data_IF_605585020982
#
_entry.id   IF_605585020982
#
_cell.length_a   1.000
_cell.length_b   1.000
_cell.length_c   1.000
_cell.angle_alpha   90.00
_cell.angle_beta   90.00
_cell.angle_gamma   90.00
#
_symmetry.space_group_name_H-M   'P 1'
#
loop_
_entity.id
_entity.type
_entity.pdbx_description
1 polymer ?
#
# COMPACT_ATOMS: atom_id res chain seq x y z
N UNK A 1 33.91 -21.91 -5.17
CA UNK A 1 34.18 -20.72 -4.09
C UNK A 1 32.87 -19.71 -4.84
N UNK A 2 31.65 -19.60 -4.06
CA UNK A 2 30.84 -18.23 -4.07
C UNK A 2 31.09 -17.30 -3.69
N UNK A 3 31.31 -16.02 -4.73
CA UNK A 3 31.59 -14.29 -4.46
C UNK A 3 30.78 -14.09 -2.80
N UNK A 4 31.56 -13.56 -1.96
CA UNK A 4 31.06 -13.03 -0.78
C UNK A 4 29.88 -12.20 -1.45
N UNK A 5 30.23 -10.86 -2.34
CA UNK A 5 29.03 -10.60 -2.63
C UNK A 5 27.86 -11.16 -3.18
N UNK A 6 27.69 -12.17 -3.73
CA UNK A 6 26.49 -12.83 -4.49
C UNK A 6 26.03 -13.26 -3.38
N UNK A 7 26.43 -13.61 -2.25
CA UNK A 7 26.07 -14.30 -0.77
C UNK A 7 25.06 -12.90 0.01
N UNK A 8 25.64 -11.91 0.21
CA UNK A 8 25.39 -10.34 0.46
C UNK A 8 23.69 -10.31 -0.58
N UNK A 9 24.19 -10.43 -1.54
CA UNK A 9 22.93 -10.00 -2.95
C UNK A 9 21.46 -11.08 -2.31
N UNK A 10 21.98 -12.28 -1.95
CA UNK A 10 20.86 -13.21 -2.13
C UNK A 10 20.22 -13.05 -0.47
N UNK A 11 20.69 -12.36 0.20
CA UNK A 11 20.19 -12.52 1.78
C UNK A 11 19.15 -11.21 1.69
N UNK A 12 20.25 -9.84 1.14
CA UNK A 12 18.96 -8.94 0.29
C UNK A 12 17.58 -9.27 0.11
N UNK A 13 18.03 -10.09 -0.97
CA UNK A 13 16.64 -10.34 -1.78
C UNK A 13 15.74 -11.51 -0.91
N UNK A 14 15.79 -12.26 0.14
CA UNK A 14 15.65 -13.29 0.99
C UNK A 14 14.98 -12.07 1.80
N UNK A 15 15.90 -10.98 2.52
CA UNK A 15 15.16 -10.05 3.42
C UNK A 15 13.94 -8.92 2.43
N UNK A 16 14.11 -8.83 1.42
CA UNK A 16 12.96 -8.14 0.39
C UNK A 16 11.57 -9.14 0.20
N UNK A 17 11.76 -10.33 0.58
CA UNK A 17 10.33 -11.11 0.41
C UNK A 17 10.21 -11.25 1.73
N UNK A 18 10.76 -11.12 2.94
CA UNK A 18 10.14 -11.11 3.93
C UNK A 18 9.33 -9.85 4.37
N UNK A 19 10.12 -8.73 4.15
CA UNK A 19 9.70 -6.92 4.07
C UNK A 19 8.32 -6.98 3.36
N UNK A 20 7.61 -8.04 2.37
CA UNK A 20 7.09 -8.10 1.57
C UNK A 20 5.85 -8.65 2.24
N UNK A 21 6.08 -9.84 2.59
CA UNK A 21 5.06 -10.61 3.57
C UNK A 21 5.02 -9.63 4.82
N UNK A 22 5.73 -9.22 5.25
CA UNK A 22 5.74 -8.26 6.40
C UNK A 22 4.75 -7.54 6.64
N UNK A 23 4.54 -6.67 4.84
CA UNK A 23 4.03 -5.38 4.47
C UNK A 23 2.86 -5.89 4.12
N UNK A 24 2.14 -7.27 3.87
CA UNK A 24 1.07 -8.34 3.21
C UNK A 24 0.68 -7.48 4.36
N UNK A 25 0.85 -8.98 5.64
CA UNK A 25 0.28 -8.97 6.56
C UNK A 25 -0.24 -7.98 7.91
N UNK A 26 0.76 -6.65 7.47
CA UNK A 26 0.19 -5.83 8.48
C UNK A 26 -0.97 -5.04 7.92
N UNK A 27 -1.14 -5.11 6.54
CA UNK A 27 -1.73 -3.61 5.63
C UNK A 27 -2.60 -4.36 5.15
N UNK A 28 -3.10 -5.50 4.85
CA UNK A 28 -4.40 -6.26 4.30
C UNK A 28 -5.53 -6.48 5.67
N UNK A 29 -5.17 -6.57 6.64
CA UNK A 29 -6.38 -6.97 7.97
C UNK A 29 -6.62 -8.39 8.21
N UNK A 30 -5.88 -9.22 7.70
CA UNK A 30 -6.58 -10.80 7.33
C UNK A 30 -6.82 -11.17 9.06
N UNK A 31 -7.80 -10.65 9.37
CA UNK A 31 -8.02 -10.90 10.81
C UNK A 31 -8.19 -12.36 11.29
N UNK A 32 -8.80 -13.25 10.05
CA UNK A 32 -8.78 -14.79 10.27
C UNK A 32 -8.97 -15.02 8.49
N UNK A 33 -8.59 -16.47 8.66
CA UNK A 33 -8.78 -17.13 7.11
C UNK A 33 -10.28 -17.69 7.34
N UNK A 34 -10.93 -17.32 5.87
CA UNK A 34 -12.16 -17.70 5.77
C UNK A 34 -12.25 -18.95 5.55
N UNK A 35 -11.37 -19.61 5.34
CA UNK A 35 -11.51 -21.49 5.57
C UNK A 35 -9.90 -22.02 5.99
N UNK A 36 -10.17 -23.18 6.54
CA UNK A 36 -8.91 -24.04 7.51
C UNK A 36 -8.53 -24.78 5.90
N UNK A 37 -9.04 -25.14 4.72
CA UNK A 37 -8.65 -25.79 4.25
C UNK A 37 -6.96 -25.00 3.47
N UNK A 38 -6.50 -26.07 2.84
CA UNK A 38 -5.50 -25.93 2.02
C UNK A 38 -5.23 -25.09 0.94
N UNK A 39 -7.04 -25.42 0.07
CA UNK A 39 -7.03 -24.73 -1.34
C UNK A 39 -7.99 -23.37 -0.89
N UNK A 40 -8.10 -22.89 0.46
CA UNK A 40 -8.64 -21.87 1.12
C UNK A 40 -7.66 -20.92 1.07
N UNK A 41 -6.34 -20.99 1.90
CA UNK A 41 -5.84 -20.27 2.37
C UNK A 41 -4.47 -20.34 0.76
N UNK A 42 -4.03 -20.82 -0.09
CA UNK A 42 -3.56 -21.19 -0.89
C UNK A 42 -4.50 -19.71 -1.62
N UNK A 43 -5.87 -19.63 -2.20
CA UNK A 43 -6.70 -18.67 -2.89
C UNK A 43 -6.47 -17.16 -1.97
N UNK A 44 -6.76 -17.23 -0.53
CA UNK A 44 -6.60 -16.28 0.20
C UNK A 44 -4.90 -15.33 -0.14
N UNK A 45 -3.89 -16.22 -0.28
CA UNK A 45 -2.67 -15.41 -0.51
C UNK A 45 -2.50 -15.13 -1.67
N UNK A 46 -3.25 -15.82 -3.01
CA UNK A 46 -3.12 -15.40 -4.44
C UNK A 46 -3.83 -13.95 -4.65
N UNK A 47 -5.40 -13.75 -3.72
CA UNK A 47 -6.01 -12.47 -3.59
C UNK A 47 -4.61 -11.54 -3.18
N UNK A 48 -4.39 -11.62 -2.20
CA UNK A 48 -3.59 -10.66 -0.97
C UNK A 48 -2.46 -9.95 -2.35
N UNK A 49 -2.01 -11.00 -3.09
CA UNK A 49 -0.95 -11.03 -3.81
C UNK A 49 -1.57 -9.94 -5.22
N UNK A 50 -2.23 -10.13 -5.46
CA UNK A 50 -3.44 -9.67 -6.82
C UNK A 50 -3.53 -8.50 -6.24
N UNK A 51 -4.40 -8.27 -4.88
CA UNK A 51 -4.53 -6.99 -4.61
C UNK A 51 -3.42 -5.86 -4.48
N UNK A 52 -2.50 -6.15 -3.90
CA UNK A 52 -0.92 -5.63 -3.62
C UNK A 52 -0.83 -4.82 -5.21
N UNK A 53 -0.26 -5.96 -6.26
CA UNK A 53 -0.01 -5.85 -8.09
C UNK A 53 -0.96 -4.70 -8.56
N UNK A 54 -2.30 -4.72 -7.92
CA UNK A 54 -3.30 -3.79 -8.39
C UNK A 54 -2.73 -2.42 -7.94
N UNK A 55 -2.99 -2.16 -6.17
CA UNK A 55 -2.66 -0.96 -6.10
C UNK A 55 -1.96 -0.27 -6.57
N UNK A 56 -0.31 -1.31 -6.45
CA UNK A 56 0.76 -0.52 -7.09
C UNK A 56 0.99 -0.45 -8.72
N UNK A 57 0.12 -0.99 -9.52
CA UNK A 57 0.03 -0.52 -10.23
C UNK A 57 -0.98 0.82 -10.72
N UNK A 58 -2.15 0.91 -10.04
CA UNK A 58 -3.06 2.44 -10.08
C UNK A 58 -1.67 3.74 -9.71
N UNK A 59 -0.90 3.17 -8.61
CA UNK A 59 0.07 4.13 -7.76
C UNK A 59 1.02 5.01 -9.03
N UNK A 60 1.19 3.61 -10.25
CA UNK A 60 2.39 4.03 -11.04
C UNK A 60 1.75 4.86 -12.17
N UNK A 61 0.26 4.45 -12.90
CA UNK A 61 -0.20 4.91 -13.32
C UNK A 61 -0.93 6.18 -13.30
N UNK A 62 -1.18 6.76 -12.11
CA UNK A 62 -2.01 7.84 -11.68
C UNK A 62 -0.40 8.68 -11.36
N UNK A 63 0.48 8.51 -10.84
CA UNK A 63 1.78 8.85 -10.00
C UNK A 63 1.99 9.85 -9.13
N UNK A 64 0.82 8.80 -7.95
CA UNK A 64 0.54 9.62 -6.96
C UNK A 64 1.47 9.28 -5.75
N UNK A 65 1.99 10.69 -4.80
CA UNK A 65 2.97 10.44 -3.59
C UNK A 65 2.48 10.42 -2.58
N UNK A 66 0.99 9.21 -2.95
CA UNK A 66 0.51 8.74 -1.46
C UNK A 66 1.28 7.35 -1.45
N UNK A 67 1.09 6.75 0.21
CA UNK A 67 1.89 6.14 0.46
C UNK A 67 0.71 4.48 -0.40
N UNK A 68 1.28 3.54 -0.59
CA UNK A 68 0.32 2.22 -0.96
C UNK A 68 -0.75 1.75 0.27
N UNK A 69 -0.28 2.32 1.38
CA UNK A 69 -1.74 2.07 2.42
C UNK A 69 -2.65 3.00 2.41
N UNK A 70 -2.26 4.17 2.22
CA UNK A 70 -3.53 5.03 1.95
C UNK A 70 -4.41 4.95 0.85
N UNK A 71 -3.22 4.82 -0.18
CA UNK A 71 -4.21 4.16 -1.41
C UNK A 71 -5.45 2.87 -1.31
N UNK A 72 -4.45 1.95 -0.48
CA UNK A 72 -5.29 0.73 -0.03
C UNK A 72 -6.86 0.93 0.69
N UNK A 73 -6.63 2.10 1.90
CA UNK A 73 -7.60 2.53 2.57
C UNK A 73 -9.00 3.01 1.94
N UNK A 74 -8.38 4.07 0.90
CA UNK A 74 -9.24 4.71 0.06
C UNK A 74 -10.18 3.58 -0.85
N UNK A 75 -9.64 3.28 -1.60
CA UNK A 75 -9.82 1.68 -1.77
C UNK A 75 -11.02 0.91 -1.13
N UNK A 76 -10.80 0.81 -0.03
CA UNK A 76 -11.36 -0.34 0.76
C UNK A 76 -12.89 0.43 1.67
N UNK A 77 -12.47 2.05 1.62
CA UNK A 77 -13.64 2.19 1.88
C UNK A 77 -14.75 2.68 0.89
N UNK A 78 -14.43 2.86 -0.30
CA UNK A 78 -14.63 3.36 -2.00
C UNK A 78 -15.07 2.39 -2.50
N UNK A 79 -14.71 0.64 -2.20
CA UNK A 79 -14.74 -0.61 -2.61
C UNK A 79 -15.82 -0.61 -3.42
N UNK A 80 -17.31 -0.01 -2.74
CA UNK A 80 -18.34 -0.50 -2.86
C UNK A 80 -19.33 0.69 -3.71
N UNK A 81 -18.64 1.92 -3.57
CA UNK A 81 -19.18 3.52 -4.58
C UNK A 81 -19.10 3.34 -5.51
N UNK A 82 -20.13 3.73 -6.28
CA UNK A 82 -20.28 3.89 -8.18
C UNK A 82 -19.35 5.25 -8.26
N UNK A 83 -18.06 5.72 -7.85
CA UNK A 83 -17.82 6.90 -8.04
C UNK A 83 -16.36 6.41 -8.96
N UNK A 84 -16.04 6.77 -9.98
CA UNK A 84 -14.60 6.67 -10.70
C UNK A 84 -13.77 6.69 -9.64
N UNK A 85 -12.60 5.56 -9.48
CA UNK A 85 -11.33 4.90 -9.19
C UNK A 85 -10.20 6.49 -9.52
N UNK A 86 -10.41 6.86 -10.55
CA UNK A 86 -9.42 8.20 -10.96
C UNK A 86 -10.22 9.21 -9.75
N UNK A 87 -11.36 9.99 -9.68
CA UNK A 87 -11.97 11.19 -9.04
C UNK A 87 -11.41 11.03 -7.86
N UNK A 88 -12.19 9.80 -7.07
CA UNK A 88 -11.31 9.47 -5.64
C UNK A 88 -9.94 9.56 -5.21
N UNK A 89 -9.27 9.06 -6.24
CA UNK A 89 -7.96 9.18 -5.60
C UNK A 89 -6.76 10.41 -6.10
N UNK A 90 -7.59 11.43 -7.08
CA UNK A 90 -7.17 12.63 -6.99
C UNK A 90 -7.69 13.59 -6.27
N UNK A 91 -8.87 13.27 -5.50
CA UNK A 91 -9.30 14.66 -4.57
C UNK A 91 -8.35 14.54 -3.45
N UNK A 92 -8.51 12.82 -2.95
CA UNK A 92 -7.12 12.80 -1.84
C UNK A 92 -6.07 13.59 -1.95
N UNK A 93 -5.42 13.32 -3.17
CA UNK A 93 -4.00 13.43 -3.35
C UNK A 93 -4.03 15.37 -3.39
N UNK A 94 -5.03 16.41 -3.84
CA UNK A 94 -4.98 17.28 -4.00
C UNK A 94 -4.89 17.60 -2.32
N UNK A 95 -6.10 17.31 -1.21
CA UNK A 95 -6.28 17.37 -0.16
C UNK A 95 -4.72 16.77 0.78
N UNK A 96 -4.41 16.00 0.75
CA UNK A 96 -2.45 15.87 1.04
C UNK A 96 -1.66 17.11 0.57
N UNK A 97 -1.47 17.46 -0.32
CA UNK A 97 -0.95 18.32 -1.24
C UNK A 97 -2.27 20.09 -0.36
N UNK A 98 -2.74 19.91 -0.09
CA UNK A 98 -3.11 21.26 1.30
C UNK A 98 -2.96 21.74 2.05
N UNK A 99 -1.66 20.60 3.02
CA UNK A 99 -1.32 20.23 4.47
C UNK A 99 0.00 21.11 4.49
N UNK A 100 0.56 21.80 3.63
CA UNK A 100 1.76 22.91 3.78
C UNK A 100 1.93 24.37 3.55
N UNK A 101 0.88 24.83 3.01
CA UNK A 101 0.16 26.25 2.78
C UNK A 101 -0.14 26.87 4.33
N UNK A 102 0.86 27.28 5.38
CA UNK A 102 0.85 28.56 6.25
C UNK A 102 -0.23 28.86 6.91
N UNK A 103 -1.04 28.06 8.66
CA UNK A 103 -1.16 28.48 9.38
C UNK A 103 -0.38 29.03 10.46
N UNK A 104 0.46 29.50 10.38
CA UNK A 104 1.24 29.88 11.48
C UNK A 104 0.68 31.53 11.47
N UNK A 105 -0.38 31.84 12.36
CA UNK A 105 -0.72 33.04 12.92
C UNK A 105 0.68 33.55 13.19
N UNK A 106 1.23 34.84 12.45
CA UNK A 106 1.75 35.94 13.22
C UNK A 106 0.85 36.24 14.31
N UNK A 107 1.61 35.80 15.50
CA UNK A 107 1.03 35.97 16.97
C UNK A 107 1.85 37.27 17.83
N UNK A 108 2.15 38.07 16.73
CA UNK A 108 2.75 39.48 17.58
C UNK A 108 1.97 41.01 16.38
N UNK A 109 1.14 41.33 17.86
CA UNK A 109 1.21 42.57 17.15
C UNK A 109 0.75 43.37 18.66
N UNK A 110 0.98 43.65 19.43
CA UNK A 110 0.85 44.17 20.42
C UNK A 110 1.88 45.61 21.03
#
# INVERSE_FOLDING_TARGET
IIPALTIAQLYKCRWQVELFFKWIKQHLRIKAFYGTSKNAVKTQIWIAISVYVLVAIIKKRLNLDLSLYTILQILSVTAFGQIPIIQVLTDFDYKSMEGDSDKQLLLLDL
#
